data_IF_090426572440
#
_entry.id   IF_090426572440
#
_cell.length_a   1.000
_cell.length_b   1.000
_cell.length_c   1.000
_cell.angle_alpha   90.00
_cell.angle_beta   90.00
_cell.angle_gamma   90.00
#
_symmetry.space_group_name_H-M   'P 1'
#
loop_
_entity.id
_entity.type
_entity.pdbx_description
1 polymer ?
#
# COMPACT_ATOMS: atom_id res chain seq x y z
N UNK A 1 14.30 -8.81 11.35
CA UNK A 1 13.30 -9.70 10.34
C UNK A 1 14.67 -9.87 9.30
N UNK A 2 15.66 -10.58 9.36
CA UNK A 2 16.74 -10.77 8.30
C UNK A 2 15.55 -10.54 6.57
N UNK A 3 16.24 -10.02 5.77
CA UNK A 3 15.54 -10.00 4.54
C UNK A 3 16.74 -10.89 4.18
N UNK A 4 15.84 -11.98 3.27
CA UNK A 4 16.43 -13.01 2.75
C UNK A 4 16.72 -12.36 1.40
N UNK A 5 17.99 -12.07 0.94
CA UNK A 5 18.44 -11.71 -0.09
C UNK A 5 18.69 -13.03 -0.88
N UNK A 6 17.26 -13.23 -1.78
CA UNK A 6 17.13 -14.78 -2.64
C UNK A 6 18.63 -14.21 -3.74
N UNK A 7 19.28 -15.35 -3.86
CA UNK A 7 20.45 -15.56 -5.00
C UNK A 7 19.69 -14.90 -6.08
N UNK A 8 20.28 -13.97 -6.77
CA UNK A 8 19.55 -13.49 -8.17
C UNK A 8 20.60 -12.81 -8.60
N UNK A 9 20.68 -12.72 -10.24
CA UNK A 9 21.98 -12.49 -10.55
C UNK A 9 21.55 -10.91 -10.98
N UNK A 10 22.59 -10.15 -10.53
CA UNK A 10 21.99 -8.75 -10.76
C UNK A 10 22.88 -7.91 -11.92
N UNK A 11 21.91 -7.86 -13.02
CA UNK A 11 23.11 -7.49 -13.73
C UNK A 11 22.70 -5.39 -14.21
N UNK A 12 23.97 -5.26 -13.77
CA UNK A 12 24.30 -3.75 -13.73
C UNK A 12 24.72 -3.06 -14.53
N UNK A 13 24.34 -2.81 -16.19
CA UNK A 13 24.91 -2.08 -17.23
C UNK A 13 23.99 -0.62 -17.47
N UNK A 14 24.82 0.47 -17.73
CA UNK A 14 24.48 1.51 -17.93
C UNK A 14 22.86 2.41 -17.88
N UNK A 15 23.01 2.73 -16.52
CA UNK A 15 21.74 2.54 -15.75
C UNK A 15 20.39 1.74 -15.51
N UNK A 16 20.38 0.55 -16.22
CA UNK A 16 19.46 -0.74 -16.60
C UNK A 16 19.96 -1.85 -15.29
N UNK A 17 18.89 -1.65 -14.29
CA UNK A 17 18.54 -2.72 -13.57
C UNK A 17 18.18 -4.01 -13.80
N UNK A 18 18.51 -4.77 -13.66
CA UNK A 18 17.44 -6.05 -13.76
C UNK A 18 18.12 -6.96 -12.72
N UNK A 19 16.66 -7.86 -11.88
CA UNK A 19 16.72 -8.84 -11.13
C UNK A 19 15.91 -10.02 -11.14
N UNK A 20 16.33 -11.26 -11.10
CA UNK A 20 15.26 -11.98 -10.37
C UNK A 20 15.34 -12.38 -8.96
N UNK A 21 14.29 -12.27 -7.81
CA UNK A 21 14.40 -13.04 -6.71
C UNK A 21 13.01 -14.07 -6.60
N UNK A 22 14.07 -14.49 -5.60
CA UNK A 22 13.14 -16.13 -5.33
C UNK A 22 12.78 -16.07 -3.78
N UNK A 23 11.48 -16.03 -3.06
CA UNK A 23 11.39 -16.26 -1.43
C UNK A 23 10.09 -15.41 -1.28
N UNK A 24 9.94 -15.54 0.02
CA UNK A 24 8.78 -15.09 0.68
C UNK A 24 9.43 -13.76 0.64
N UNK A 25 7.74 -12.72 -0.25
CA UNK A 25 8.53 -11.58 -0.21
C UNK A 25 7.37 -10.56 -0.79
N UNK A 26 7.35 -9.47 -0.52
CA UNK A 26 5.83 -8.21 -1.11
C UNK A 26 6.18 -8.80 -2.49
N UNK A 27 4.45 -9.23 -2.76
CA UNK A 27 3.64 -8.55 -4.46
C UNK A 27 4.13 -7.55 -4.74
N UNK A 28 4.42 -7.81 -6.29
CA UNK A 28 3.94 -6.14 -6.87
C UNK A 28 3.07 -5.51 -6.80
N UNK A 29 2.31 -4.78 -5.68
CA UNK A 29 1.09 -4.54 -6.31
C UNK A 29 1.10 -2.82 -5.76
N UNK A 30 1.29 -1.45 -5.96
CA UNK A 30 0.81 -0.41 -5.41
C UNK A 30 2.09 -0.21 -5.42
N UNK A 31 2.33 1.64 -5.30
CA UNK A 31 3.49 2.31 -4.42
C UNK A 31 3.42 2.14 -2.92
N UNK A 32 2.68 2.18 -2.35
CA UNK A 32 2.57 1.85 -1.13
C UNK A 32 2.96 0.62 -0.19
N UNK A 33 3.03 -0.70 -0.94
CA UNK A 33 3.13 -1.34 -0.86
C UNK A 33 5.03 -1.67 -0.60
N UNK A 34 5.14 -1.19 -2.08
CA UNK A 34 6.21 -0.80 -1.85
C UNK A 34 6.98 -0.17 -1.28
N UNK A 35 6.79 0.91 -0.64
CA UNK A 35 7.72 1.62 0.37
C UNK A 35 7.81 1.15 1.96
N UNK A 36 9.18 1.68 2.25
CA UNK A 36 9.45 0.93 3.19
C UNK A 36 9.33 1.74 4.55
N UNK A 37 9.16 1.34 5.99
CA UNK A 37 8.37 2.05 7.53
C UNK A 37 9.77 3.37 7.18
N UNK A 38 10.75 3.36 6.43
CA UNK A 38 12.04 4.56 6.50
C UNK A 38 11.23 5.46 6.07
N UNK A 39 10.28 5.26 4.76
CA UNK A 39 10.19 6.13 3.66
C UNK A 39 9.12 6.58 4.31
N UNK A 40 8.05 6.41 5.20
CA UNK A 40 6.76 7.00 5.79
C UNK A 40 7.17 8.42 5.84
N UNK A 41 5.86 8.76 5.40
CA UNK A 41 5.81 10.76 5.16
C UNK A 41 4.72 10.58 7.19
N UNK A 42 4.05 9.92 6.63
CA UNK A 42 2.76 9.64 8.24
C UNK A 42 3.21 8.48 8.91
N UNK A 43 2.56 8.45 9.94
CA UNK A 43 2.21 7.16 11.29
C UNK A 43 2.18 6.05 10.75
N UNK A 44 1.18 6.15 9.82
CA UNK A 44 0.65 5.08 9.57
C UNK A 44 0.18 5.08 8.29
N UNK A 45 0.51 3.77 7.45
CA UNK A 45 -0.35 3.72 5.74
C UNK A 45 -1.58 4.17 6.02
N UNK A 46 -1.94 4.92 4.46
CA UNK A 46 -3.49 5.03 4.05
C UNK A 46 -4.12 3.31 3.92
N UNK A 47 -5.63 3.82 4.80
CA UNK A 47 -6.69 2.49 4.90
C UNK A 47 -6.70 1.77 3.89
N UNK A 48 -6.34 2.44 2.72
CA UNK A 48 -6.04 1.25 1.09
C UNK A 48 -5.16 0.43 1.15
N UNK A 49 -4.12 0.71 1.74
CA UNK A 49 -3.10 -0.59 1.85
C UNK A 49 -3.61 -1.58 2.74
N UNK A 50 -4.40 -1.48 3.61
CA UNK A 50 -5.14 -2.67 4.84
C UNK A 50 -6.08 -3.06 3.70
N UNK A 51 -6.67 -2.63 2.90
CA UNK A 51 -7.92 -2.97 2.51
C UNK A 51 -7.48 -3.57 1.21
N UNK A 52 -6.86 -2.92 0.57
CA UNK A 52 -6.14 -3.74 -0.99
C UNK A 52 -4.74 -3.70 -1.32
N UNK A 53 -4.37 -3.36 -0.16
CA UNK A 53 -2.54 -3.50 -0.93
C UNK A 53 -1.94 -4.99 -0.94
N UNK A 54 -1.06 -5.04 -1.03
CA UNK A 54 -0.19 -6.49 -1.55
C UNK A 54 0.17 -7.61 -0.31
N UNK A 55 0.46 -8.25 -0.51
CA UNK A 55 0.63 -9.12 0.94
C UNK A 55 2.41 -9.78 0.39
N UNK A 56 2.86 -10.51 1.48
CA UNK A 56 3.58 -11.21 1.49
C UNK A 56 3.34 -12.63 0.95
N UNK A 57 4.04 -12.89 0.13
CA UNK A 57 3.89 -14.59 -0.70
C UNK A 57 5.46 -14.90 -0.76
N UNK A 58 5.34 -16.48 -1.06
CA UNK A 58 6.22 -17.23 -1.59
C UNK A 58 5.80 -17.10 -2.86
N UNK A 59 7.21 -16.92 -3.31
CA UNK A 59 7.18 -16.71 -5.22
C UNK A 59 8.51 -15.93 -5.99
N UNK A 60 8.37 -16.25 -6.77
CA UNK A 60 9.33 -15.88 -7.99
C UNK A 60 8.83 -14.32 -8.44
N UNK A 61 9.94 -13.02 -8.78
CA UNK A 61 9.39 -12.28 -9.05
C UNK A 61 10.93 -11.58 -9.87
N UNK A 62 10.73 -10.95 -10.74
CA UNK A 62 11.36 -10.70 -11.90
C UNK A 62 11.67 -8.59 -11.98
N UNK A 63 12.49 -8.05 -11.79
CA UNK A 63 12.66 -6.40 -11.87
C UNK A 63 13.38 -6.25 -13.41
N UNK A 64 12.59 -5.24 -13.98
CA UNK A 64 13.45 -4.16 -15.04
C UNK A 64 13.09 -2.86 -14.62
N UNK A 65 14.03 -1.81 -14.35
CA UNK A 65 14.30 -0.49 -14.23
C UNK A 65 15.41 0.25 -14.98
N UNK A 66 14.75 0.79 -15.76
CA UNK A 66 15.60 1.55 -16.61
C UNK A 66 15.53 3.08 -16.56
N UNK A 67 16.30 4.20 -17.17
CA UNK A 67 15.58 5.71 -16.30
C UNK A 67 14.29 6.22 -16.58
N UNK A 68 13.58 5.83 -17.96
CA UNK A 68 12.05 5.69 -18.47
C UNK A 68 11.01 5.17 -17.25
N UNK A 69 11.28 3.71 -17.40
CA UNK A 69 10.38 2.27 -17.14
C UNK A 69 10.64 1.70 -15.77
N UNK A 70 9.88 0.94 -15.04
CA UNK A 70 10.13 0.32 -14.15
C UNK A 70 9.36 -0.29 -14.50
N UNK A 71 9.27 -1.91 -14.24
CA UNK A 71 8.79 -3.32 -14.23
C UNK A 71 9.03 -4.24 -13.37
N UNK A 72 7.99 -4.51 -12.36
CA UNK A 72 8.47 -5.34 -11.02
C UNK A 72 7.17 -6.27 -11.25
N UNK A 73 7.12 -7.87 -11.92
CA UNK A 73 6.22 -9.12 -11.57
C UNK A 73 6.46 -10.03 -11.27
N UNK A 74 5.72 -10.81 -10.95
CA UNK A 74 5.70 -12.25 -10.73
C UNK A 74 4.75 -13.17 -10.01
N UNK A 75 5.14 -14.13 -9.89
CA UNK A 75 4.17 -15.10 -9.37
C UNK A 75 4.11 -15.67 -8.05
N UNK A 76 3.55 -16.15 -7.71
CA UNK A 76 3.14 -16.69 -6.13
C UNK A 76 2.39 -17.75 -5.92
N UNK A 77 2.60 -18.59 -4.53
CA UNK A 77 1.56 -19.06 -3.57
C UNK A 77 0.22 -17.84 -3.33
N UNK A 78 -0.42 -18.57 -3.45
CA UNK A 78 -1.80 -17.56 -2.83
C UNK A 78 -1.87 -17.52 -1.53
N UNK A 79 -0.86 -18.53 -0.58
CA UNK A 79 -0.98 -18.33 0.81
C UNK A 79 0.24 -17.82 1.67
N UNK A 80 0.04 -16.46 2.70
CA UNK A 80 1.17 -16.30 3.49
C UNK A 80 2.07 -17.78 3.90
N UNK A 81 3.23 -17.15 4.76
CA UNK A 81 4.30 -18.14 5.17
C UNK A 81 3.77 -18.78 6.38
N UNK A 82 3.06 -17.92 6.94
CA UNK A 82 2.40 -18.20 8.74
C UNK A 82 0.94 -19.08 8.61
N UNK A 83 0.09 -19.24 7.26
CA UNK A 83 -0.81 -19.83 7.01
C UNK A 83 -0.83 -21.24 7.84
N UNK A 84 -1.41 -21.85 7.98
CA UNK A 84 -1.50 -23.24 8.39
C UNK A 84 -2.93 -24.04 8.15
N UNK A 85 -3.66 -23.22 7.10
CA UNK A 85 -4.72 -23.71 6.55
C UNK A 85 -4.32 -24.70 5.93
N UNK A 86 -4.94 -26.24 5.63
CA UNK A 86 -4.82 -27.47 4.92
C UNK A 86 -5.48 -27.28 3.35
N UNK A 87 -4.73 -27.90 2.77
CA UNK A 87 -5.05 -28.06 0.91
C UNK A 87 -4.44 -27.65 0.19
N UNK A 88 -5.26 -27.71 -1.45
CA UNK A 88 -4.42 -26.92 -2.09
C UNK A 88 -4.19 -25.53 -2.21
N UNK A 89 -2.70 -24.94 -2.20
CA UNK A 89 -2.66 -23.44 -2.82
C UNK A 89 -3.21 -22.99 -4.05
N UNK A 90 -4.00 -22.02 -3.86
CA UNK A 90 -3.93 -20.86 -5.26
C UNK A 90 -2.62 -20.65 -5.97
N UNK A 91 -3.02 -20.05 -7.32
CA UNK A 91 -1.86 -18.89 -7.76
C UNK A 91 -2.19 -17.64 -7.74
N UNK A 92 -0.72 -16.66 -7.72
CA UNK A 92 -0.85 -15.41 -7.82
C UNK A 92 -0.29 -14.83 -9.07
N UNK A 93 -0.75 -14.12 -9.61
CA UNK A 93 -0.22 -13.24 -10.47
C UNK A 93 -0.11 -11.82 -10.46
N UNK A 94 0.73 -11.11 -10.02
CA UNK A 94 1.14 -9.77 -9.71
C UNK A 94 2.27 -8.78 -10.28
N UNK A 95 1.76 -7.64 -10.95
CA UNK A 95 2.83 -7.11 -11.33
C UNK A 95 2.48 -5.24 -10.96
N UNK A 96 3.48 -4.43 -11.06
CA UNK A 96 3.48 -3.00 -11.09
C UNK A 96 4.59 -2.44 -12.58
N UNK A 97 3.95 -1.81 -12.76
CA UNK A 97 4.53 -1.48 -14.32
C UNK A 97 4.03 0.28 -14.49
N UNK A 98 5.59 0.99 -14.34
CA UNK A 98 5.44 2.55 -14.19
C UNK A 98 6.25 3.46 -15.07
N UNK A 99 5.84 4.47 -16.13
CA UNK A 99 6.39 5.57 -16.85
C UNK A 99 7.25 6.67 -16.16
N UNK A 100 8.19 7.04 -16.08
CA UNK A 100 8.68 8.32 -15.70
C UNK A 100 9.14 9.10 -16.69
N UNK A 101 8.18 10.24 -16.79
CA UNK A 101 7.94 11.24 -17.78
C UNK A 101 8.67 12.49 -17.40
N UNK A 102 9.39 12.19 -15.75
CA UNK A 102 10.85 13.59 -15.48
C UNK A 102 11.22 12.31 -14.50
N UNK A 103 12.80 12.33 -14.83
CA UNK A 103 13.51 11.64 -13.94
C UNK A 103 14.55 12.03 -13.96
N UNK A 104 15.13 13.19 -13.01
CA UNK A 104 16.65 14.02 -12.68
C UNK A 104 16.58 14.29 -11.16
N UNK A 105 17.70 14.92 -11.11
CA UNK A 105 18.43 14.48 -9.71
C UNK A 105 17.37 15.27 -8.65
N UNK A 106 17.03 16.70 -8.83
CA UNK A 106 15.66 17.00 -7.90
C UNK A 106 14.61 16.99 -8.34
N UNK A 107 13.74 16.32 -9.43
CA UNK A 107 12.12 16.02 -9.81
C UNK A 107 12.07 14.83 -10.05
N UNK A 108 10.99 14.22 -9.91
CA UNK A 108 10.59 13.02 -10.89
C UNK A 108 8.84 13.13 -10.68
N UNK A 109 8.45 12.73 -11.92
CA UNK A 109 7.39 12.60 -12.30
C UNK A 109 7.05 10.87 -12.85
N UNK A 110 6.36 10.52 -12.12
CA UNK A 110 5.94 8.84 -12.43
C UNK A 110 4.51 8.75 -12.33
N UNK A 111 3.88 7.90 -13.28
CA UNK A 111 2.83 7.08 -13.35
C UNK A 111 2.54 5.53 -13.70
N UNK A 112 1.54 4.88 -13.32
CA UNK A 112 1.37 3.71 -13.86
C UNK A 112 0.10 2.96 -13.23
N UNK A 113 0.36 1.42 -13.42
CA UNK A 113 -0.50 0.56 -13.11
C UNK A 113 -0.26 -0.65 -12.14
N UNK A 114 -0.83 -0.88 -11.33
CA UNK A 114 -0.55 -2.30 -10.94
C UNK A 114 -1.88 -3.23 -11.15
N UNK A 115 -1.52 -4.74 -11.17
CA UNK A 115 -2.16 -5.69 -11.42
C UNK A 115 -2.23 -7.10 -11.00
N UNK A 116 -3.08 -7.47 -10.10
CA UNK A 116 -2.68 -8.37 -9.56
C UNK A 116 -4.35 -9.70 -9.85
N UNK A 117 -4.24 -10.67 -10.42
CA UNK A 117 -4.83 -11.76 -9.96
C UNK A 117 -4.33 -13.19 -9.41
N UNK A 118 -5.59 -13.47 -8.62
CA UNK A 118 -5.13 -14.32 -7.81
C UNK A 118 -6.74 -16.21 -8.05
N UNK A 119 -6.20 -16.57 -8.58
CA UNK A 119 -7.10 -17.82 -8.09
C UNK A 119 -7.23 -18.58 -6.81
N UNK A 120 -8.33 -18.54 -5.98
CA UNK A 120 -8.47 -19.07 -4.70
C UNK A 120 -8.98 -20.50 -4.58
N UNK A 121 -7.95 -21.15 -4.04
CA UNK A 121 -8.37 -22.30 -3.53
C UNK A 121 -8.28 -22.46 -1.98
N UNK A 122 -7.74 -22.34 -1.37
CA UNK A 122 -7.29 -22.51 -0.15
C UNK A 122 -8.57 -22.28 1.08
N UNK A 123 -8.96 -21.03 0.53
CA UNK A 123 -10.10 -20.27 1.89
C UNK A 123 -11.33 -20.49 1.15
N UNK A 124 -12.41 -20.57 2.02
CA UNK A 124 -14.03 -21.12 2.15
C UNK A 124 -14.31 -19.51 2.23
N UNK A 125 -13.48 -18.61 2.78
CA UNK A 125 -14.01 -17.19 2.98
C UNK A 125 -12.79 -16.44 3.05
N UNK A 126 -12.89 -14.62 2.11
CA UNK A 126 -12.48 -14.09 1.73
C UNK A 126 -12.83 -12.77 2.50
N UNK A 127 -11.51 -12.40 3.39
CA UNK A 127 -11.76 -11.57 4.63
C UNK A 127 -11.53 -10.25 3.92
N UNK A 128 -12.03 -9.40 3.46
CA UNK A 128 -11.69 -7.26 2.70
C UNK A 128 -11.87 -6.84 4.05
N UNK A 129 -10.89 -5.51 5.00
CA UNK A 129 -11.03 -5.27 6.02
C UNK A 129 -10.15 -3.76 5.83
N UNK A 130 -10.92 -2.63 5.81
CA UNK A 130 -10.34 -1.41 6.10
C UNK A 130 -10.27 -0.47 7.64
N UNK A 131 -8.95 -1.38 8.14
CA UNK A 131 -9.15 -1.05 9.68
C UNK A 131 -8.83 0.87 9.58
N UNK A 132 -9.23 1.36 11.19
CA UNK A 132 -9.21 2.97 11.27
C UNK A 132 -7.59 2.75 11.07
N UNK A 133 -6.95 4.25 10.35
CA UNK A 133 -5.40 4.46 10.31
C UNK A 133 -4.72 4.47 11.93
N UNK A 134 -4.73 3.43 12.45
CA UNK A 134 -3.97 3.46 13.88
C UNK A 134 -3.76 1.66 14.11
N UNK A 135 -2.58 1.94 14.56
CA UNK A 135 -2.06 0.28 14.79
C UNK A 135 -1.96 0.02 16.45
N UNK A 136 -1.86 1.29 17.38
CA UNK A 136 -2.24 1.69 18.77
C UNK A 136 -2.68 0.72 19.60
N UNK A 137 -4.40 0.43 18.99
CA UNK A 137 -5.48 0.25 20.07
C UNK A 137 -5.98 -0.59 18.61
N UNK A 138 -5.50 -2.49 18.89
CA UNK A 138 -6.46 -3.52 17.87
C UNK A 138 -8.18 -2.99 18.24
N UNK A 139 -8.62 -2.77 19.37
CA UNK A 139 -9.79 -2.74 19.24
C UNK A 139 -10.45 -1.44 18.49
N UNK A 140 -9.67 -0.36 18.40
CA UNK A 140 -9.89 0.59 17.70
C UNK A 140 -10.10 0.65 16.21
N UNK A 141 -8.85 0.05 16.02
CA UNK A 141 -8.70 -0.45 14.28
C UNK A 141 -9.65 -1.18 13.98
N UNK A 142 -9.89 -1.96 14.79
CA UNK A 142 -11.56 -2.94 14.59
C UNK A 142 -12.54 -2.48 14.18
N UNK A 143 -12.79 -0.72 14.49
CA UNK A 143 -13.88 -0.12 14.21
C UNK A 143 -13.70 -0.11 12.69
N UNK A 144 -13.09 0.06 12.08
CA UNK A 144 -13.27 0.02 10.75
C UNK A 144 -13.98 -0.51 9.88
N UNK A 145 -14.17 -0.45 8.66
CA UNK A 145 -15.10 -1.42 7.87
C UNK A 145 -14.43 -2.73 7.31
N UNK A 146 -15.29 -3.95 7.34
CA UNK A 146 -14.64 -5.14 7.19
C UNK A 146 -16.17 -5.94 6.39
N UNK A 147 -15.62 -6.88 5.37
CA UNK A 147 -17.09 -7.85 4.45
C UNK A 147 -16.22 -8.85 4.72
N UNK A 148 -16.44 -9.97 4.23
CA UNK A 148 -16.70 -11.36 4.15
C UNK A 148 -17.38 -11.85 3.38
N UNK A 149 -16.41 -12.36 2.55
CA UNK A 149 -17.01 -13.04 0.96
C UNK A 149 -16.90 -14.53 1.08
N UNK A 150 -17.94 -15.29 1.07
CA UNK A 150 -18.35 -16.71 1.13
C UNK A 150 -17.96 -17.73 -0.26
N UNK A 151 -17.38 -18.52 -0.57
CA UNK A 151 -16.73 -19.53 -1.58
C UNK A 151 -16.28 -18.45 -2.56
N UNK A 152 -14.85 -17.39 -2.42
CA UNK A 152 -14.72 -16.85 -3.21
C UNK A 152 -14.00 -18.01 -4.74
N UNK A 153 -14.01 -17.97 -6.07
CA UNK A 153 -12.83 -18.47 -6.69
C UNK A 153 -12.10 -17.85 -7.15
N UNK A 154 -12.16 -16.76 -7.49
CA UNK A 154 -11.06 -15.79 -7.99
C UNK A 154 -11.01 -14.54 -7.73
N UNK A 155 -10.05 -13.61 -7.56
CA UNK A 155 -9.72 -11.71 -7.93
C UNK A 155 -9.13 -11.15 -8.51
N UNK A 156 -9.70 -9.93 -9.26
CA UNK A 156 -8.97 -9.15 -10.13
C UNK A 156 -8.79 -8.25 -9.19
N UNK A 157 -7.39 -7.61 -9.26
CA UNK A 157 -7.45 -6.63 -8.65
C UNK A 157 -6.46 -5.17 -9.89
N UNK A 158 -7.23 -4.26 -9.86
CA UNK A 158 -6.28 -2.78 -11.11
C UNK A 158 -6.08 -1.68 -9.88
N UNK A 159 -5.20 -1.35 -9.87
CA UNK A 159 -4.78 -0.03 -9.18
C UNK A 159 -4.04 0.96 -10.54
N UNK A 160 -3.99 1.78 -10.27
CA UNK A 160 -3.64 3.40 -11.11
C UNK A 160 -2.94 3.89 -9.98
N UNK A 161 -1.95 4.58 -10.02
CA UNK A 161 -0.59 5.03 -9.31
C UNK A 161 0.05 6.45 -10.10
N UNK A 162 0.30 7.53 -9.49
CA UNK A 162 0.94 8.55 -10.32
C UNK A 162 1.53 9.15 -8.60
N UNK A 163 2.80 9.77 -8.98
CA UNK A 163 3.65 10.57 -7.97
C UNK A 163 4.55 11.74 -8.89
N UNK A 164 4.59 12.82 -8.16
CA UNK A 164 5.28 13.75 -8.43
C UNK A 164 6.13 14.56 -7.30
N UNK A 165 7.35 14.85 -7.25
CA UNK A 165 8.28 15.45 -6.03
C UNK A 165 9.35 16.53 -7.15
N UNK A 166 9.28 17.77 -6.34
CA UNK A 166 10.64 18.59 -6.59
C UNK A 166 10.64 19.12 -5.29
N UNK A 167 12.31 18.67 -5.45
CA UNK A 167 12.92 19.28 -4.58
C UNK A 167 12.36 19.02 -2.71
N UNK A 168 11.83 19.87 -1.89
CA UNK A 168 11.23 20.04 -1.35
C UNK A 168 9.34 20.04 -0.64
N UNK A 169 8.64 19.65 -2.46
CA UNK A 169 7.62 19.31 -2.11
C UNK A 169 7.57 17.79 -3.06
N UNK A 170 6.36 16.98 -2.29
CA UNK A 170 5.91 15.75 -3.16
C UNK A 170 4.17 15.90 -3.05
N UNK A 171 3.72 15.48 -3.96
CA UNK A 171 2.12 14.83 -4.76
C UNK A 171 2.03 13.53 -4.67
N UNK A 172 1.43 12.48 -4.17
CA UNK A 172 0.98 11.25 -4.85
C UNK A 172 -0.36 10.52 -4.50
N UNK A 173 -0.53 9.31 -4.87
CA UNK A 173 -1.58 8.89 -4.85
C UNK A 173 -1.72 7.91 -5.83
N UNK A 174 -2.50 6.83 -5.46
CA UNK A 174 -3.48 5.74 -5.54
C UNK A 174 -4.30 5.44 -5.60
N UNK A 175 -5.39 4.51 -6.63
CA UNK A 175 -6.53 4.39 -6.75
C UNK A 175 -6.53 2.62 -6.93
N UNK A 176 -7.45 1.91 -6.13
CA UNK A 176 -7.39 0.31 -6.77
C UNK A 176 -9.07 0.33 -6.58
N UNK A 177 -8.44 -1.24 -7.76
CA UNK A 177 -10.48 -1.58 -7.84
C UNK A 177 -10.46 -2.80 -7.55
N UNK A 178 -11.05 -3.34 -6.84
CA UNK A 178 -11.14 -5.34 -6.57
C UNK A 178 -12.18 -5.92 -7.49
N UNK A 179 -12.41 -6.83 -7.90
CA UNK A 179 -13.50 -7.82 -8.47
C UNK A 179 -13.20 -8.72 -7.69
N UNK A 180 -14.27 -9.74 -6.80
CA UNK A 180 -14.31 -11.19 -6.40
C UNK A 180 -14.91 -11.85 -6.80
N UNK A 181 -15.20 -12.84 -8.16
CA UNK A 181 -16.07 -13.85 -8.16
C UNK A 181 -16.09 -15.18 -7.56
N UNK A 182 -17.35 -15.63 -7.16
CA UNK A 182 -17.93 -16.47 -6.60
C UNK A 182 -18.01 -17.69 -7.24
N UNK A 183 -17.62 -19.01 -6.40
CA UNK A 183 -17.92 -20.49 -7.11
C UNK A 183 -19.15 -20.40 -7.46
N UNK A 184 -20.10 -20.08 -6.60
CA UNK A 184 -21.57 -19.52 -6.91
C UNK A 184 -21.97 -18.79 -7.87
N UNK A 185 -22.98 -18.22 -7.80
CA UNK A 185 -23.37 -16.78 -9.09
C UNK A 185 -22.64 -15.14 -8.20
N UNK A 186 -22.22 -14.71 -9.44
CA UNK A 186 -22.31 -13.26 -8.15
C UNK A 186 -20.59 -12.64 -8.20
N UNK A 187 -20.45 -11.34 -8.40
CA UNK A 187 -19.27 -11.25 -7.96
C UNK A 187 -18.86 -9.76 -7.45
N UNK A 188 -18.26 -9.60 -6.06
CA UNK A 188 -17.85 -8.36 -5.33
C UNK A 188 -17.14 -7.48 -5.91
N UNK A 189 -17.52 -6.08 -5.81
CA UNK A 189 -16.88 -5.19 -5.95
C UNK A 189 -16.20 -4.01 -5.40
N UNK A 190 -15.25 -4.01 -4.90
CA UNK A 190 -14.75 -3.38 -3.55
C UNK A 190 -13.65 -2.05 -4.36
N UNK A 191 -13.36 -0.63 -4.08
CA UNK A 191 -12.62 0.07 -4.44
C UNK A 191 -12.12 1.11 -3.10
N UNK A 192 -10.84 1.38 -2.99
CA UNK A 192 -9.94 2.39 -2.02
C UNK A 192 -9.27 3.21 -2.88
N UNK A 193 -8.64 4.25 -2.11
CA UNK A 193 -7.36 5.21 -2.82
C UNK A 193 -7.35 6.02 -1.95
N UNK A 194 -6.18 6.96 -2.14
CA UNK A 194 -5.76 7.80 -1.39
C UNK A 194 -4.97 8.87 -1.79
N UNK A 195 -4.85 10.51 -1.91
CA UNK A 195 -4.00 11.54 -2.29
C UNK A 195 -3.06 11.74 -0.95
N UNK A 196 -1.60 12.06 -1.32
CA UNK A 196 -1.16 12.56 -0.14
C UNK A 196 -0.50 13.61 -0.55
N UNK A 197 0.07 14.79 0.18
CA UNK A 197 1.51 15.98 0.03
C UNK A 197 2.03 15.91 1.34
N UNK A 198 3.30 16.49 0.87
CA UNK A 198 4.07 16.88 1.99
C UNK A 198 5.07 17.85 1.78
N UNK A 199 5.47 18.94 2.75
CA UNK A 199 6.94 20.13 2.44
C UNK A 199 7.47 20.47 3.30
N UNK A 200 8.60 19.93 2.85
CA UNK A 200 9.57 20.29 3.81
C UNK A 200 10.68 21.55 3.67
N UNK A 201 10.66 21.94 4.75
CA UNK A 201 10.91 23.00 5.58
C UNK A 201 12.99 22.87 5.34
N UNK A 202 12.97 24.17 5.80
CA UNK A 202 14.63 24.46 5.47
C UNK A 202 15.85 24.16 4.74
N UNK A 203 15.40 23.86 3.93
CA UNK A 203 15.99 23.64 3.06
C UNK A 203 16.29 21.97 2.61
N UNK A 204 15.66 21.51 3.18
CA UNK A 204 15.39 19.54 2.97
C UNK A 204 14.70 19.15 1.66
N UNK A 205 15.31 18.40 1.17
CA UNK A 205 14.82 17.98 -0.43
C UNK A 205 14.73 16.37 -0.21
N UNK A 206 13.18 16.05 -0.89
CA UNK A 206 12.86 14.67 -1.21
C UNK A 206 13.98 14.08 -2.31
N UNK A 207 14.15 12.33 -2.22
CA UNK A 207 14.96 11.71 -2.64
C UNK A 207 14.00 10.44 -3.33
N UNK A 208 14.29 10.28 -4.49
CA UNK A 208 13.72 9.17 -4.99
C UNK A 208 14.82 7.96 -4.95
N UNK A 209 14.04 7.05 -5.01
CA UNK A 209 14.35 5.80 -4.59
C UNK A 209 14.44 4.58 -6.33
N UNK A 210 14.74 4.57 -7.15
CA UNK A 210 14.67 4.37 -8.16
C UNK A 210 14.46 2.80 -8.84
N UNK A 211 15.19 1.84 -7.52
CA UNK A 211 15.11 0.86 -7.62
C UNK A 211 13.51 0.32 -7.10
N UNK A 212 12.76 1.04 -6.26
CA UNK A 212 11.40 0.78 -5.58
C UNK A 212 10.60 1.43 -6.15
N UNK A 213 10.80 2.41 -7.29
CA UNK A 213 10.08 3.34 -8.08
C UNK A 213 9.22 3.96 -6.82
N UNK A 214 9.81 4.76 -5.66
CA UNK A 214 8.94 5.32 -4.50
C UNK A 214 9.76 6.15 -3.68
N UNK A 215 9.34 7.52 -2.70
CA UNK A 215 10.09 8.57 -2.44
C UNK A 215 10.63 7.61 -0.78
N UNK A 216 12.09 8.48 -0.93
CA UNK A 216 12.31 8.26 0.36
C UNK A 216 12.04 8.96 1.24
N UNK A 217 12.53 8.30 2.82
CA UNK A 217 11.85 9.63 3.90
C UNK A 217 13.14 10.76 3.86
N UNK A 218 12.63 11.62 4.34
CA UNK A 218 13.41 12.84 5.13
C UNK A 218 14.86 12.12 5.61
N UNK A 219 16.39 12.91 5.38
CA UNK A 219 17.38 12.56 6.60
C UNK A 219 18.17 13.79 6.67
N UNK A 220 17.73 15.21 6.57
CA UNK A 220 18.60 15.93 6.71
C UNK A 220 18.11 16.22 8.08
N UNK A 221 18.92 16.19 9.49
CA UNK A 221 18.85 16.98 10.70
C UNK A 221 18.47 18.42 10.64
N UNK A 222 17.36 18.86 11.39
CA UNK A 222 16.77 19.76 11.90
C UNK A 222 15.92 20.17 11.43
N UNK A 223 15.06 19.53 10.40
CA UNK A 223 14.24 19.79 9.29
C UNK A 223 12.56 19.20 9.80
N UNK A 224 11.66 19.96 9.40
CA UNK A 224 10.53 20.15 9.32
C UNK A 224 9.75 19.71 8.24
N UNK A 225 8.91 18.52 8.14
CA UNK A 225 7.64 18.27 7.65
C UNK A 225 6.35 18.45 7.69
N UNK A 226 5.98 18.97 6.92
CA UNK A 226 3.97 19.17 7.17
C UNK A 226 3.67 18.42 6.00
N UNK A 227 2.67 16.98 6.37
CA UNK A 227 1.92 16.27 5.34
C UNK A 227 0.71 16.74 5.44
N UNK A 228 -0.36 16.15 4.39
CA UNK A 228 -1.28 16.10 4.39
C UNK A 228 -2.11 15.15 3.18
N UNK A 229 -2.76 14.17 4.18
CA UNK A 229 -3.92 12.93 3.19
C UNK A 229 -5.29 13.18 3.09
N UNK A 230 -5.57 12.97 2.29
CA UNK A 230 -7.22 12.79 2.02
C UNK A 230 -7.30 10.65 1.27
N UNK A 231 -7.64 10.07 2.11
CA UNK A 231 -8.13 8.52 1.84
C UNK A 231 -9.53 7.86 1.83
N UNK A 232 -9.71 7.29 1.10
CA UNK A 232 -11.55 6.37 1.14
C UNK A 232 -11.16 5.20 0.62
N UNK A 233 -11.96 4.57 1.65
CA UNK A 233 -12.19 2.72 1.51
C UNK A 233 -13.79 2.72 1.25
N UNK A 234 -14.41 2.23 -0.10
CA UNK A 234 -15.74 2.06 -0.38
C UNK A 234 -15.58 -0.06 -0.55
N UNK A 235 -16.38 -0.14 0.52
CA UNK A 235 -16.91 -1.71 0.50
C UNK A 235 -18.31 -1.87 0.76
N UNK A 236 -18.94 -0.94 -0.19
CA UNK A 236 -20.35 -0.85 0.08
C UNK A 236 -21.03 -1.36 -1.07
N UNK A 237 -20.25 -1.26 -2.17
CA UNK A 237 -20.94 -1.81 -3.47
C UNK A 237 -20.69 -3.98 -3.22
N UNK A 238 -20.68 -4.39 -2.68
CA UNK A 238 -21.23 -5.95 -2.57
C UNK A 238 -22.55 -6.09 -2.71
N UNK A 239 -23.35 -6.48 -3.77
CA UNK A 239 -24.50 -6.97 -4.20
C UNK A 239 -25.16 -7.83 -2.54
N UNK A 240 -25.71 -7.98 -2.54
CA UNK A 240 -26.95 -8.61 -0.88
C UNK A 240 -26.08 -9.72 -0.99
N UNK A 241 -24.86 -10.18 -0.90
CA UNK A 241 -24.49 -11.63 -0.41
C UNK A 241 -24.70 -12.24 1.01
N UNK A 242 -25.44 -12.94 0.70
CA UNK A 242 -26.06 -13.70 2.09
C UNK A 242 -24.40 -14.28 2.99
N UNK A 243 -25.05 -13.67 4.25
CA UNK A 243 -24.15 -13.60 5.57
C UNK A 243 -23.07 -12.43 5.31
N UNK A 244 -22.80 -11.19 4.20
CA UNK A 244 -21.90 -10.29 4.39
C UNK A 244 -22.25 -9.18 5.81
N UNK A 245 -21.42 -9.18 6.34
CA UNK A 245 -21.59 -7.94 7.30
C UNK A 245 -21.84 -6.69 6.18
N UNK A 246 -22.96 -5.66 6.29
CA UNK A 246 -23.38 -4.92 5.50
C UNK A 246 -21.93 -3.52 5.00
N UNK A 247 -21.88 -3.47 3.87
CA UNK A 247 -20.67 -2.49 3.48
C UNK A 247 -20.60 -1.25 4.16
N UNK A 248 -19.38 -1.00 4.11
CA UNK A 248 -19.64 0.74 5.13
C UNK A 248 -18.54 1.16 3.63
N UNK A 249 -18.35 2.70 4.31
CA UNK A 249 -17.54 3.68 3.31
C UNK A 249 -16.57 4.41 4.46
N UNK A 250 -15.77 4.70 4.05
CA UNK A 250 -15.04 5.40 5.18
C UNK A 250 -13.72 6.38 4.01
N UNK A 251 -14.17 7.55 4.99
CA UNK A 251 -13.42 9.07 4.24
C UNK A 251 -12.56 9.29 5.51
N UNK A 252 -11.09 9.26 5.68
CA UNK A 252 -10.26 9.87 6.57
C UNK A 252 -9.35 10.52 6.27
N UNK A 253 -9.15 11.98 6.77
CA UNK A 253 -8.21 13.33 6.34
C UNK A 253 -7.36 13.19 7.61
N UNK A 254 -6.25 13.64 7.16
CA UNK A 254 -4.83 13.01 8.08
C UNK A 254 -4.15 14.18 8.04
N UNK A 255 -3.68 15.58 8.59
CA UNK A 255 -2.55 16.29 9.18
C UNK A 255 -1.81 15.45 9.78
N UNK A 256 -0.81 16.06 9.59
CA UNK A 256 0.68 15.67 10.22
C UNK A 256 2.11 16.57 10.17
N UNK A 257 2.71 16.36 11.20
CA UNK A 257 4.30 17.41 10.95
C UNK A 257 4.95 16.26 11.97
N UNK A 258 6.21 16.14 10.52
CA UNK A 258 7.48 15.65 11.25
C UNK A 258 8.94 16.41 11.65
N UNK A 259 9.40 15.96 12.59
CA UNK A 259 10.66 16.49 12.23
C UNK A 259 11.83 15.35 12.98
N UNK A 260 12.96 16.14 11.85
CA UNK A 260 14.12 15.01 11.84
C UNK A 260 15.08 15.28 12.53
N UNK A 261 15.11 14.81 13.87
CA UNK A 261 16.31 14.83 14.92
C UNK A 261 17.63 15.29 14.11
N UNK A 262 17.48 13.76 13.90
CA UNK A 262 18.85 13.20 12.95
C UNK A 262 18.94 12.27 11.92
N UNK A 263 19.83 11.67 11.53
CA UNK A 263 19.75 10.27 10.13
C UNK A 263 19.88 9.16 11.08
N UNK A 264 19.11 8.84 12.48
CA UNK A 264 18.46 7.65 13.00
C UNK A 264 17.25 8.40 13.96
N UNK A 265 16.65 9.27 14.15
CA UNK A 265 16.31 9.67 14.97
C UNK A 265 14.70 10.59 14.06
N UNK A 266 13.38 10.04 14.19
CA UNK A 266 12.64 11.26 13.38
C UNK A 266 11.16 11.19 14.75
N UNK A 267 10.61 12.61 15.05
CA UNK A 267 9.42 12.55 15.82
C UNK A 267 8.23 12.74 14.86
N UNK A 268 7.37 12.10 15.39
CA UNK A 268 6.21 12.65 14.30
C UNK A 268 4.63 12.81 14.83
N UNK A 269 4.00 13.20 14.81
CA UNK A 269 2.92 13.91 15.07
C UNK A 269 1.86 13.14 14.60
N UNK A 270 0.14 13.25 14.64
CA UNK A 270 -0.77 13.13 13.35
C UNK A 270 -2.00 13.36 14.27
N UNK A 271 -2.87 14.21 13.47
CA UNK A 271 -4.11 13.81 13.29
C UNK A 271 -5.24 13.64 12.51
N UNK A 272 -6.14 12.44 12.82
CA UNK A 272 -6.65 12.14 11.75
C UNK A 272 -8.04 12.08 11.51
N UNK A 273 -9.15 12.42 11.41
CA UNK A 273 -10.59 12.57 11.27
C UNK A 273 -11.14 11.97 10.21
N UNK A 274 -12.09 10.69 10.77
CA UNK A 274 -12.40 9.48 10.11
C UNK A 274 -13.92 9.38 10.08
N UNK A 275 -14.84 9.52 8.87
CA UNK A 275 -16.00 9.24 8.66
C UNK A 275 -16.52 8.17 8.05
N UNK A 276 -17.10 7.45 9.37
CA UNK A 276 -17.51 5.73 8.72
C UNK A 276 -18.96 6.02 8.60
N UNK A 277 -19.79 5.54 7.27
CA UNK A 277 -21.47 5.54 6.79
C UNK A 277 -21.21 4.31 6.74
N UNK A 278 -22.62 3.73 7.10
CA UNK A 278 -23.08 1.87 7.34
C UNK A 278 -24.52 2.28 7.19
N UNK A 279 -24.37 1.13 6.19
CA UNK A 279 -26.14 1.22 5.40
C UNK A 279 -27.04 0.13 6.82
N UNK A 280 -25.87 -0.26 8.36
CA UNK A 280 -26.88 -0.76 9.10
C UNK A 280 -26.81 0.01 9.97
N UNK A 281 -25.90 0.50 10.65
CA UNK A 281 -25.41 1.09 11.77
C UNK A 281 -25.65 2.43 11.45
N UNK A 282 -25.87 3.28 12.67
CA UNK A 282 -25.43 4.42 12.86
C UNK A 282 -23.86 5.02 12.57
N UNK A 283 -24.20 6.59 11.13
CA UNK A 283 -22.59 7.07 10.89
C UNK A 283 -22.05 7.44 11.86
N UNK A 284 -20.29 7.06 12.16
CA UNK A 284 -19.45 7.09 13.43
C UNK A 284 -18.44 8.14 12.25
N UNK A 285 -17.96 9.04 13.60
CA UNK A 285 -17.06 10.28 13.23
C UNK A 285 -15.73 9.95 14.12
N UNK A 286 -15.01 9.38 13.60
CA UNK A 286 -13.47 9.66 14.77
C UNK A 286 -12.59 10.08 14.60
N UNK A 287 -12.41 11.44 15.34
CA UNK A 287 -10.56 11.41 15.47
C UNK A 287 -10.01 10.39 16.42
N UNK A 288 -8.22 10.80 15.84
CA UNK A 288 -7.18 9.95 15.97
C UNK A 288 -6.00 11.28 16.44
N UNK A 289 -5.92 11.22 17.16
CA UNK A 289 -4.27 11.91 17.41
C UNK A 289 -3.14 10.90 18.35
N UNK A 290 -2.29 11.02 17.33
CA UNK A 290 -1.15 10.24 17.19
C UNK A 290 0.15 10.53 17.14
N UNK A 291 1.13 10.19 18.46
CA UNK A 291 2.73 10.56 18.17
C UNK A 291 3.46 8.94 17.96
N UNK A 292 4.44 9.56 17.15
CA UNK A 292 5.49 8.18 16.74
C UNK A 292 7.27 8.90 17.36
N UNK A 293 7.55 8.17 18.16
CA UNK A 293 9.37 8.47 17.97
C UNK A 293 9.71 7.14 17.05
N UNK A 294 10.48 7.34 16.19
CA UNK A 294 11.67 6.48 15.22
C UNK A 294 12.86 6.35 15.57
N UNK A 295 13.43 5.58 15.66
CA UNK A 295 14.63 5.31 16.35
C UNK A 295 15.50 4.18 15.22
N UNK A 296 16.43 4.84 14.49
CA UNK A 296 16.83 3.26 13.25
C UNK A 296 18.41 3.48 14.01
N UNK A 297 18.77 2.55 14.25
CA UNK A 297 19.94 1.85 14.47
C UNK A 297 21.08 1.21 13.28
#
# INVERSE_FOLDING_TARGET
AQESRGLGDVYKRQGVYKATRFGYQWEPFGMTTNTGRMAYHFIQRPNFHNTLGGSRLLGVTYYYVNPKFFTHTGIFSERPYNDQASGDSGVVLSGRYLFKAIANETSTFQFGTSQRFAYIRTYPTLTISSPLETNINPKAAALGAEMTIANPKSSYRFGVESMFHNENFFVRGEYMKTFVNKKTSGTGTYQAGYVEAGYAFNGATYKYDAQKAVLKGLSKAGNWEAVARASWADLYNGENIAGVKKGVQMHSYTLGANYVVNKHAQLMLSYTHTNLTSKVKNDKNIGILQGRVMINF
#
